data_IF_122427291725
#
_entry.id   IF_122427291725
#
_cell.length_a   1.000
_cell.length_b   1.000
_cell.length_c   1.000
_cell.angle_alpha   90.00
_cell.angle_beta   90.00
_cell.angle_gamma   90.00
#
_symmetry.space_group_name_H-M   'P 1'
#
loop_
_entity.id
_entity.type
_entity.pdbx_description
1 polymer ?
#
# COMPACT_ATOMS: atom_id res chain seq x y z
N UNK A 1 10.19 -5.80 -12.44
CA UNK A 1 10.57 -4.93 -11.61
C UNK A 1 10.09 -3.58 -11.80
N UNK A 2 10.53 -3.22 -12.83
CA UNK A 2 9.91 -1.61 -12.80
C UNK A 2 8.16 -1.57 -12.39
N UNK A 3 7.63 -2.67 -12.76
CA UNK A 3 5.71 -1.97 -12.65
C UNK A 3 5.36 -1.91 -11.54
N UNK A 4 6.56 -3.14 -10.07
CA UNK A 4 5.94 -3.01 -8.44
C UNK A 4 6.35 -1.62 -8.15
N UNK A 5 7.54 -1.16 -8.60
CA UNK A 5 7.92 -0.18 -7.87
C UNK A 5 7.15 1.22 -8.12
N UNK A 6 6.13 1.06 -9.48
CA UNK A 6 5.25 2.43 -10.37
C UNK A 6 4.29 1.92 -9.23
N UNK A 7 4.06 0.98 -8.60
CA UNK A 7 2.64 0.46 -7.86
C UNK A 7 3.14 1.18 -6.15
N UNK A 8 4.19 0.65 -6.17
CA UNK A 8 4.83 0.77 -4.68
C UNK A 8 4.86 2.49 -4.39
N UNK A 9 4.99 3.60 -5.40
CA UNK A 9 5.37 4.76 -5.18
C UNK A 9 3.74 5.14 -5.61
N UNK A 10 2.75 4.65 -6.34
CA UNK A 10 1.45 4.84 -6.19
C UNK A 10 0.58 5.06 -4.81
N UNK A 11 0.97 3.82 -4.31
CA UNK A 11 0.52 3.50 -3.04
C UNK A 11 1.05 4.45 -1.66
N UNK A 12 2.44 4.83 -1.67
CA UNK A 12 3.21 6.01 -0.94
C UNK A 12 2.45 7.19 -1.02
N UNK A 13 2.22 7.74 -2.93
CA UNK A 13 1.68 8.75 -2.61
C UNK A 13 0.01 9.29 -2.36
N UNK A 14 -0.81 7.70 -2.64
CA UNK A 14 -2.14 7.92 -1.63
C UNK A 14 -2.08 7.98 -0.32
N UNK A 15 -1.07 7.32 0.25
CA UNK A 15 -0.80 7.10 1.55
C UNK A 15 -0.88 8.32 2.15
N UNK A 16 0.52 8.53 1.61
CA UNK A 16 0.83 9.71 1.97
C UNK A 16 0.06 11.11 1.92
N UNK A 17 -0.54 11.06 0.69
CA UNK A 17 -2.15 11.87 0.62
C UNK A 17 -2.81 11.76 1.06
N UNK A 18 -3.53 11.10 2.08
CA UNK A 18 -5.03 10.51 2.81
C UNK A 18 -3.69 11.04 4.02
N UNK A 19 -2.95 10.71 4.50
CA UNK A 19 -2.52 11.51 5.81
C UNK A 19 -2.36 12.87 5.96
N UNK A 20 -1.79 13.35 4.47
CA UNK A 20 -1.78 14.66 4.62
C UNK A 20 -3.57 15.61 5.10
N UNK A 21 -4.49 14.79 4.45
CA UNK A 21 -5.54 15.57 4.40
C UNK A 21 -6.31 15.02 5.63
N UNK A 22 -5.72 13.69 6.56
CA UNK A 22 -6.27 13.59 8.06
C UNK A 22 -5.23 14.13 9.27
N UNK A 23 -4.07 14.97 8.90
CA UNK A 23 -3.66 15.46 9.62
C UNK A 23 -3.33 16.61 9.64
N UNK A 24 -3.17 17.28 8.12
CA UNK A 24 -3.24 18.65 7.82
C UNK A 24 -5.03 19.30 8.38
N UNK A 25 -5.68 19.38 8.96
CA UNK A 25 -6.71 20.20 8.63
C UNK A 25 -6.93 21.01 7.66
N UNK A 26 -6.85 20.27 6.70
CA UNK A 26 -7.34 21.71 5.42
C UNK A 26 -8.86 21.44 5.68
N UNK A 27 -9.36 22.49 4.86
CA UNK A 27 -10.79 22.92 4.85
C UNK A 27 -10.97 22.53 2.96
N UNK A 28 -10.62 21.56 2.42
CA UNK A 28 -10.67 21.09 1.58
C UNK A 28 -11.80 20.60 0.99
N UNK A 29 -12.33 21.16 0.08
CA UNK A 29 -13.79 20.56 -0.54
C UNK A 29 -13.55 19.05 -0.89
N UNK A 30 -14.47 18.96 -0.49
CA UNK A 30 -15.07 17.33 -0.64
C UNK A 30 -14.55 16.70 -1.60
N UNK A 31 -14.55 17.75 -2.72
CA UNK A 31 -13.86 17.17 -4.63
C UNK A 31 -12.27 16.71 -4.00
N UNK A 32 -11.45 17.53 -3.07
CA UNK A 32 -10.21 17.01 -2.65
C UNK A 32 -9.89 15.61 -2.37
N UNK A 33 -10.73 15.55 -1.47
CA UNK A 33 -10.93 13.81 -0.36
C UNK A 33 -11.50 13.21 -1.61
N UNK A 34 -12.00 12.98 -2.51
CA UNK A 34 -12.19 12.24 -3.52
C UNK A 34 -11.33 11.71 -4.32
N UNK A 35 -10.47 12.46 -4.79
CA UNK A 35 -9.37 12.57 -5.49
C UNK A 35 -8.18 11.25 -4.68
N UNK A 36 -8.13 12.19 -3.58
CA UNK A 36 -6.94 11.15 -2.92
C UNK A 36 -7.45 9.66 -2.54
N UNK A 37 -8.69 9.68 -2.12
CA UNK A 37 -9.32 8.08 -2.19
C UNK A 37 -9.55 7.41 -3.06
N UNK A 38 -9.58 7.88 -4.45
CA UNK A 38 -9.84 7.17 -5.97
C UNK A 38 -8.23 6.50 -6.01
N UNK A 39 -7.04 7.45 -5.90
CA UNK A 39 -6.30 7.13 -6.35
C UNK A 39 -5.43 6.07 -5.15
N UNK A 40 -6.13 5.96 -3.97
CA UNK A 40 -5.47 5.18 -3.19
C UNK A 40 -6.28 3.74 -3.84
N UNK A 41 -7.15 3.86 -4.25
CA UNK A 41 -8.34 2.40 -4.64
C UNK A 41 -7.20 2.19 -5.96
N UNK A 42 -7.12 3.17 -6.99
CA UNK A 42 -6.39 2.49 -8.11
C UNK A 42 -4.49 1.74 -7.78
N UNK A 43 -4.32 2.67 -7.05
CA UNK A 43 -2.84 2.21 -6.59
C UNK A 43 -3.07 0.95 -5.77
N UNK A 44 -3.85 0.33 -4.92
CA UNK A 44 -3.90 -0.69 -4.56
C UNK A 44 -3.94 -1.72 -5.68
N UNK A 45 -5.33 -1.53 -6.67
CA UNK A 45 -5.66 -2.82 -7.72
C UNK A 45 -4.64 -2.87 -8.46
N UNK A 46 -3.62 -1.80 -8.83
CA UNK A 46 -2.49 -2.10 -9.66
C UNK A 46 -1.44 -2.73 -8.68
N UNK A 47 -1.10 -2.61 -7.80
CA UNK A 47 -0.53 -3.20 -6.85
C UNK A 47 -0.57 -4.15 -6.42
N UNK A 48 -2.06 -5.34 -6.62
CA UNK A 48 -2.03 -6.02 -6.20
C UNK A 48 -1.86 -6.76 -7.29
N UNK A 49 -2.63 -6.01 -8.65
CA UNK A 49 -2.28 -7.29 -9.70
C UNK A 49 -0.36 -7.37 -10.00
N UNK A 50 -0.09 -6.48 -9.69
CA UNK A 50 1.18 -6.06 -10.13
C UNK A 50 1.91 -7.30 -9.41
N UNK A 51 1.71 -7.75 -7.76
CA UNK A 51 1.91 -8.64 -7.20
C UNK A 51 1.91 -9.64 -7.68
N UNK A 52 0.57 -10.31 -8.13
CA UNK A 52 -0.08 -11.54 -8.55
C UNK A 52 0.88 -12.07 -9.71
N UNK A 53 1.06 -10.84 -10.55
CA UNK A 53 1.82 -11.14 -12.05
C UNK A 53 3.33 -11.86 -11.38
N UNK A 54 3.92 -10.81 -10.57
CA UNK A 54 5.27 -10.98 -10.19
C UNK A 54 5.48 -13.01 -9.86
N UNK A 55 4.66 -13.08 -8.44
CA UNK A 55 4.23 -14.64 -8.46
C UNK A 55 4.22 -15.61 -9.53
N UNK A 56 3.83 -15.11 -10.67
CA UNK A 56 4.09 -15.83 -11.88
C UNK A 56 5.46 -16.04 -12.48
N UNK A 57 6.48 -14.99 -12.44
CA UNK A 57 7.67 -14.99 -12.68
C UNK A 57 8.93 -14.93 -11.47
N UNK A 58 8.90 -16.27 -10.82
CA UNK A 58 10.00 -16.82 -10.00
C UNK A 58 10.97 -16.08 -9.96
N UNK A 59 11.38 -15.70 -10.34
CA UNK A 59 12.82 -14.85 -10.36
C UNK A 59 13.27 -14.09 -9.47
N UNK A 60 12.70 -13.12 -9.69
CA UNK A 60 13.02 -11.46 -8.96
C UNK A 60 12.88 -10.86 -7.67
N UNK A 61 12.36 -11.57 -6.59
CA UNK A 61 11.51 -11.32 -5.76
C UNK A 61 11.15 -12.71 -4.97
N UNK A 62 11.78 -12.99 -3.18
CA UNK A 62 11.33 -13.92 -2.73
C UNK A 62 9.75 -14.17 -2.21
N UNK A 63 9.37 -15.29 -2.19
CA UNK A 63 7.38 -14.99 -2.18
C UNK A 63 6.95 -13.97 -1.29
N UNK A 64 7.54 -14.28 0.04
CA UNK A 64 7.11 -13.90 0.90
C UNK A 64 6.60 -11.67 1.13
N UNK A 65 7.58 -11.30 0.42
CA UNK A 65 7.54 -10.01 0.10
C UNK A 65 6.49 -9.75 -1.23
N UNK A 66 6.73 -10.05 -1.91
CA UNK A 66 4.89 -10.69 -2.86
C UNK A 66 3.95 -10.73 -2.27
N UNK A 67 3.83 -11.15 -1.46
CA UNK A 67 2.43 -11.59 -0.08
C UNK A 67 2.28 -10.09 0.39
N UNK A 68 3.42 -10.05 1.15
CA UNK A 68 3.21 -8.61 1.84
C UNK A 68 2.88 -7.62 1.02
N UNK A 69 3.43 -7.44 0.16
CA UNK A 69 2.64 -6.33 -0.81
C UNK A 69 1.33 -6.56 -1.28
N UNK A 70 0.86 -7.89 -1.52
CA UNK A 70 -0.71 -8.25 -2.11
C UNK A 70 -1.96 -7.98 -0.44
N UNK A 71 -0.94 -8.51 0.40
CA UNK A 71 -1.89 -8.39 1.62
C UNK A 71 -2.02 -6.83 1.69
N UNK A 72 -1.08 -5.94 2.14
CA UNK A 72 -1.04 -4.47 2.08
C UNK A 72 -2.04 -4.00 0.84
N UNK A 73 -2.09 -4.11 -0.18
CA UNK A 73 -2.64 -3.63 -1.37
C UNK A 73 -4.20 -3.95 -0.94
N UNK A 74 -4.21 -5.39 -0.54
CA UNK A 74 -5.95 -5.74 -0.55
C UNK A 74 -6.15 -5.21 0.86
N UNK A 75 -5.43 -4.72 1.66
CA UNK A 75 -5.90 -3.96 3.02
C UNK A 75 -6.47 -2.63 2.88
N UNK A 76 -5.63 -1.97 2.08
CA UNK A 76 -6.15 -0.64 1.48
C UNK A 76 -7.41 -0.39 0.88
N UNK A 77 -7.67 -1.62 -0.12
CA UNK A 77 -9.19 -1.88 -0.63
C UNK A 77 -10.15 -1.54 0.31
N UNK A 78 -9.68 -2.81 0.92
CA UNK A 78 -10.78 -3.32 2.70
C UNK A 78 -11.08 -1.83 3.36
N UNK A 79 -9.92 -1.55 3.76
CA UNK A 79 -10.31 0.25 4.48
C UNK A 79 -11.12 1.10 3.32
N UNK A 80 -10.51 0.99 2.27
CA UNK A 80 -11.64 2.45 0.99
C UNK A 80 -12.84 1.99 1.17
N UNK A 81 -13.15 0.40 1.05
CA UNK A 81 -14.58 -0.22 0.84
C UNK A 81 -15.44 0.23 2.11
N UNK A 82 -14.74 0.07 3.12
CA UNK A 82 -15.05 0.29 4.84
C UNK A 82 -15.55 1.86 4.87
N UNK A 83 -14.50 2.74 4.75
CA UNK A 83 -15.01 4.07 4.29
C UNK A 83 -16.43 4.18 3.50
N UNK A 84 -16.26 4.09 2.45
CA UNK A 84 -16.90 4.64 0.83
C UNK A 84 -18.09 3.71 1.18
N UNK A 85 -18.20 2.67 1.22
CA UNK A 85 -19.87 1.58 1.49
C UNK A 85 -20.07 1.94 2.85
N UNK A 86 -19.63 1.29 3.76
CA UNK A 86 -20.08 1.19 4.83
C UNK A 86 -20.27 3.03 6.01
N UNK A 87 -19.50 3.47 6.06
CA UNK A 87 -19.88 4.81 6.30
C UNK A 87 -20.83 5.58 6.20
N UNK A 88 -20.17 6.09 4.69
CA UNK A 88 -21.13 7.28 3.24
C UNK A 88 -21.97 6.87 2.96
N UNK A 89 -22.06 5.01 2.71
CA UNK A 89 -23.54 4.57 2.02
C UNK A 89 -24.07 3.92 3.16
N UNK A 90 -23.80 3.43 3.79
CA UNK A 90 -24.94 2.78 4.36
C UNK A 90 -25.06 3.40 6.01
N UNK A 91 -24.51 4.58 6.71
CA UNK A 91 -24.05 5.76 7.74
C UNK A 91 -24.22 5.07 8.98
N UNK A 92 -22.80 3.65 8.72
CA UNK A 92 -22.52 3.44 9.99
C UNK A 92 -22.23 4.73 10.69
N UNK A 93 -21.80 4.22 12.38
CA UNK A 93 -21.20 5.04 13.64
C UNK A 93 -19.82 5.72 13.27
N UNK A 94 -20.02 6.69 13.42
CA UNK A 94 -18.37 7.19 12.99
C UNK A 94 -17.61 6.45 13.65
N UNK A 95 -17.73 5.99 15.25
CA UNK A 95 -16.49 5.79 16.35
C UNK A 95 -16.71 4.17 15.55
N UNK A 96 -17.17 3.52 15.07
CA UNK A 96 -16.97 2.18 14.26
C UNK A 96 -16.18 2.95 12.97
N UNK A 97 -16.24 3.65 12.46
CA UNK A 97 -15.60 4.01 11.58
C UNK A 97 -14.12 4.42 11.24
N UNK A 98 -13.86 4.89 12.37
CA UNK A 98 -12.65 5.50 12.79
C UNK A 98 -11.04 4.33 13.83
N UNK A 99 -12.20 3.29 14.00
CA UNK A 99 -11.38 1.99 14.66
C UNK A 99 -11.32 1.42 13.78
N UNK A 100 -11.81 1.34 12.56
CA UNK A 100 -11.37 -0.36 11.83
C UNK A 100 -10.78 0.76 10.36
N UNK A 101 -10.80 1.88 9.87
CA UNK A 101 -10.21 2.71 8.74
C UNK A 101 -8.81 2.99 9.29
N UNK A 102 -8.81 3.50 10.69
CA UNK A 102 -7.20 3.51 11.54
C UNK A 102 -6.67 1.86 11.46
N UNK A 103 -7.33 1.13 12.04
CA UNK A 103 -6.86 -0.38 11.87
C UNK A 103 -6.01 -0.68 10.18
N UNK A 104 -7.23 -0.80 9.65
CA UNK A 104 -6.85 -0.57 8.32
C UNK A 104 -5.54 -0.32 7.69
N UNK A 105 -5.44 1.67 7.56
CA UNK A 105 -4.37 2.16 7.64
C UNK A 105 -2.90 2.13 8.04
N UNK A 106 -2.89 2.13 9.05
CA UNK A 106 -1.79 1.86 9.88
C UNK A 106 -1.24 0.28 9.48
N UNK A 107 -2.25 -0.97 9.89
CA UNK A 107 -1.85 -1.80 9.39
C UNK A 107 -1.49 -2.21 7.77
N UNK A 108 -2.12 -1.35 6.97
CA UNK A 108 -1.10 -1.26 5.93
C UNK A 108 0.00 -0.66 5.30
N UNK A 109 0.21 0.32 6.11
CA UNK A 109 1.64 0.58 6.01
C UNK A 109 2.51 0.33 6.84
N UNK A 110 1.83 -0.61 8.21
CA UNK A 110 2.89 -1.13 8.44
C UNK A 110 3.53 -2.47 7.79
N UNK A 111 2.07 -3.38 6.73
CA UNK A 111 2.83 -4.05 5.73
C UNK A 111 4.17 -3.83 4.76
N UNK A 112 3.35 -2.06 4.45
CA UNK A 112 4.49 -1.75 3.05
C UNK A 112 5.68 -1.22 3.88
N UNK A 113 5.87 -0.70 4.95
CA UNK A 113 7.31 -0.64 5.60
C UNK A 113 8.08 -1.86 5.44
N UNK A 114 7.19 -3.09 6.29
CA UNK A 114 8.09 -4.42 6.29
C UNK A 114 8.55 -4.68 4.70
N UNK A 115 7.58 -4.52 3.81
CA UNK A 115 8.21 -4.96 2.47
C UNK A 115 8.99 -4.37 1.85
N UNK A 116 9.12 -2.97 2.11
CA UNK A 116 10.04 -2.04 1.52
C UNK A 116 11.43 -2.55 2.14
N UNK A 117 11.60 -2.46 3.17
CA UNK A 117 12.92 -2.68 4.62
C UNK A 117 13.79 -4.26 4.14
N UNK A 118 12.21 -5.46 3.77
CA UNK A 118 12.67 -6.39 3.58
C UNK A 118 13.55 -6.63 1.99
N UNK A 119 12.98 -5.78 1.14
CA UNK A 119 13.61 -5.66 -0.28
C UNK A 119 14.41 -5.02 -0.31
N UNK A 120 15.11 -3.73 0.47
CA UNK A 120 16.25 -3.36 0.90
C UNK A 120 17.27 -4.10 1.25
N UNK A 121 17.21 -4.97 2.11
CA UNK A 121 17.69 -5.77 2.88
C UNK A 121 18.22 -7.00 2.06
N UNK A 122 17.67 -7.19 0.92
CA UNK A 122 17.54 -8.61 0.08
C UNK A 122 19.17 -8.11 -1.03
N UNK A 123 18.43 -6.29 -1.31
CA UNK A 123 19.49 -5.72 -2.39
C UNK A 123 21.25 -5.55 -1.84
N UNK A 124 20.67 -5.39 -0.19
CA UNK A 124 22.24 -4.97 0.26
C UNK A 124 22.72 -6.80 0.38
N UNK A 125 22.17 -7.88 0.66
CA UNK A 125 22.77 -8.89 0.93
C UNK A 125 23.07 -9.83 -0.66
N UNK A 126 22.12 -9.74 -1.86
CA UNK A 126 22.78 -9.59 -2.76
C UNK A 126 24.08 -9.09 -3.73
N UNK A 127 24.35 -7.81 -3.33
CA UNK A 127 25.44 -6.81 -3.80
C UNK A 127 26.54 -7.29 -2.89
N UNK A 128 26.24 -7.89 -1.85
CA UNK A 128 27.39 -8.16 -0.63
C UNK A 128 28.06 -9.72 -1.23
N UNK A 129 26.97 -10.93 -1.36
CA UNK A 129 27.48 -11.89 -2.04
C UNK A 129 28.02 -11.86 -3.08
N UNK A 130 28.20 -11.09 -4.19
CA UNK A 130 28.96 -10.61 -5.42
C UNK A 130 29.82 -10.22 -5.59
N UNK A 131 30.15 -9.35 -4.48
CA UNK A 131 31.85 -8.75 -3.64
C UNK A 131 32.88 -9.99 -3.63
N UNK A 132 32.28 -11.29 -3.22
CA UNK A 132 32.89 -12.60 -2.67
C UNK A 132 33.53 -13.75 -3.54
N UNK A 133 32.73 -13.50 -5.47
CA UNK A 133 32.92 -14.59 -6.01
C UNK A 133 33.83 -13.68 -7.09
N UNK A 134 34.83 -13.06 -7.03
CA UNK A 134 35.69 -12.45 -7.98
C UNK A 134 36.80 -11.80 -7.74
N UNK A 135 37.21 -13.20 -6.98
CA UNK A 135 38.42 -13.52 -6.50
C UNK A 135 39.02 -14.95 -6.40
#
# INVERSE_FOLDING_TARGET
MKYVWIGVLIMVAGIVGDAFVFFGQADGDADTMSIFSWVILLGGIFSLWASLRMRRNRGTMPAIFVYLMAICAASLIIGWIWDGVFYHWLGLDESLQFLAHGFYDLGSILLLLLAIVGSIVQLFRRKSGQSTFTR
#
